data_IF_313021093443
#
_entry.id   IF_313021093443
#
_cell.length_a   1.000
_cell.length_b   1.000
_cell.length_c   1.000
_cell.angle_alpha   90.00
_cell.angle_beta   90.00
_cell.angle_gamma   90.00
#
_symmetry.space_group_name_H-M   'P 1'
#
loop_
_entity.id
_entity.type
_entity.pdbx_description
1 polymer ?
#
# COMPACT_ATOMS: atom_id res chain seq x y z
N UNK A 1 -40.57 -42.61 -26.08
CA UNK A 1 -39.55 -43.52 -26.22
C UNK A 1 -37.87 -42.66 -26.25
N UNK A 2 -37.55 -42.32 -25.65
CA UNK A 2 -36.41 -41.45 -24.88
C UNK A 2 -35.88 -41.34 -23.84
N UNK A 3 -36.78 -42.30 -22.69
CA UNK A 3 -36.52 -41.87 -21.12
C UNK A 3 -36.00 -43.07 -20.46
N UNK A 4 -35.89 -44.41 -21.68
CA UNK A 4 -35.27 -46.42 -21.21
C UNK A 4 -34.23 -45.90 -21.21
N UNK A 5 -33.43 -44.93 -22.11
CA UNK A 5 -31.94 -45.10 -22.48
C UNK A 5 -30.86 -43.95 -21.49
N UNK A 6 -31.92 -43.23 -20.84
CA UNK A 6 -30.98 -42.32 -19.90
C UNK A 6 -30.89 -43.16 -18.04
N UNK A 7 -31.89 -44.45 -17.78
CA UNK A 7 -31.41 -44.61 -16.63
C UNK A 7 -30.29 -45.95 -17.09
N UNK A 8 -30.08 -46.79 -17.64
CA UNK A 8 -28.89 -47.14 -18.36
C UNK A 8 -28.01 -46.95 -18.36
N UNK A 9 -27.75 -45.65 -18.91
CA UNK A 9 -26.38 -44.67 -19.25
C UNK A 9 -25.97 -44.05 -17.82
N UNK A 10 -27.25 -43.81 -16.65
CA UNK A 10 -26.96 -43.70 -15.28
C UNK A 10 -26.39 -44.86 -14.45
N UNK A 11 -27.14 -45.61 -14.60
CA UNK A 11 -26.50 -47.27 -13.95
C UNK A 11 -25.02 -47.70 -14.45
N UNK A 12 -24.93 -47.41 -15.38
CA UNK A 12 -23.50 -47.79 -16.15
C UNK A 12 -22.18 -46.33 -15.89
N UNK A 13 -22.68 -45.36 -15.30
CA UNK A 13 -21.63 -44.09 -14.52
C UNK A 13 -22.31 -44.77 -13.38
N UNK A 14 -22.87 -44.69 -12.68
CA UNK A 14 -23.14 -45.45 -11.15
C UNK A 14 -21.94 -46.37 -10.80
N UNK A 15 -21.64 -47.12 -11.38
CA UNK A 15 -20.97 -48.85 -10.78
C UNK A 15 -19.44 -48.51 -11.15
N UNK A 16 -19.05 -48.01 -12.18
CA UNK A 16 -17.67 -47.81 -12.97
C UNK A 16 -17.35 -45.85 -12.60
N UNK A 17 -18.16 -45.22 -12.19
CA UNK A 17 -17.55 -43.40 -12.19
C UNK A 17 -16.30 -43.74 -11.74
N UNK A 18 -15.99 -44.18 -10.48
CA UNK A 18 -14.43 -43.85 -9.94
C UNK A 18 -13.20 -44.82 -10.85
N UNK A 19 -13.47 -45.31 -11.01
CA UNK A 19 -13.07 -46.06 -12.15
C UNK A 19 -12.33 -44.98 -13.48
N UNK A 20 -13.22 -44.50 -14.12
CA UNK A 20 -13.55 -43.95 -14.96
C UNK A 20 -12.86 -42.58 -14.67
N UNK A 21 -12.89 -41.99 -13.31
CA UNK A 21 -12.20 -40.30 -13.43
C UNK A 21 -10.99 -40.34 -12.66
N UNK A 22 -10.47 -42.46 -12.04
CA UNK A 22 -8.80 -42.45 -11.87
C UNK A 22 -8.70 -42.41 -13.38
N UNK A 23 -9.06 -43.39 -14.56
CA UNK A 23 -8.40 -43.35 -16.11
C UNK A 23 -8.19 -41.79 -16.36
N UNK A 24 -9.75 -41.48 -16.63
CA UNK A 24 -10.02 -39.78 -17.85
C UNK A 24 -9.08 -38.83 -16.91
N UNK A 25 -9.58 -38.76 -15.39
CA UNK A 25 -8.66 -37.22 -15.02
C UNK A 25 -7.57 -36.96 -14.96
N UNK A 26 -6.39 -38.20 -15.43
CA UNK A 26 -5.00 -37.44 -15.35
C UNK A 26 -4.97 -37.64 -16.93
N UNK A 27 -5.56 -38.32 -17.28
CA UNK A 27 -5.54 -38.36 -18.81
C UNK A 27 -5.91 -36.77 -19.79
N UNK A 28 -7.17 -36.35 -18.85
CA UNK A 28 -7.20 -34.51 -19.37
C UNK A 28 -6.21 -33.69 -18.38
N UNK A 29 -6.34 -34.50 -17.30
CA UNK A 29 -4.72 -33.11 -17.19
C UNK A 29 -3.92 -33.27 -18.10
N UNK A 30 -3.06 -34.61 -18.46
CA UNK A 30 -1.94 -34.98 -19.22
C UNK A 30 -2.04 -33.84 -20.76
N UNK A 31 -3.42 -33.64 -21.56
CA UNK A 31 -4.08 -33.58 -22.63
C UNK A 31 -4.39 -31.97 -22.42
N UNK A 32 -4.04 -31.39 -21.08
CA UNK A 32 -4.47 -30.28 -20.50
C UNK A 32 -3.59 -29.39 -21.19
N UNK A 33 -3.44 -27.90 -22.02
CA UNK A 33 -2.31 -27.52 -22.35
C UNK A 33 -2.21 -26.35 -21.64
N UNK A 34 -2.86 -26.73 -20.23
CA UNK A 34 -2.22 -25.60 -18.95
C UNK A 34 -1.52 -26.78 -18.02
N UNK A 35 -0.36 -26.69 -17.95
CA UNK A 35 0.04 -27.11 -16.75
C UNK A 35 -0.36 -26.67 -15.71
N UNK A 36 -0.99 -27.41 -14.41
CA UNK A 36 -1.64 -26.51 -13.12
C UNK A 36 -0.01 -25.50 -12.31
N UNK A 37 1.06 -26.45 -12.11
CA UNK A 37 1.92 -25.39 -12.35
C UNK A 37 2.55 -24.23 -12.42
N UNK A 38 1.70 -23.94 -13.79
CA UNK A 38 2.09 -22.48 -14.59
C UNK A 38 0.85 -21.69 -14.34
N UNK A 39 -0.39 -22.26 -13.21
CA UNK A 39 -1.10 -21.20 -13.16
C UNK A 39 -1.37 -20.25 -12.58
N UNK A 40 -0.36 -20.35 -11.34
CA UNK A 40 0.01 -19.75 -10.23
C UNK A 40 1.37 -18.79 -10.50
N UNK A 41 0.52 -17.43 -10.37
CA UNK A 41 2.09 -16.15 -10.44
C UNK A 41 2.13 -15.35 -9.40
N UNK A 42 2.99 -15.52 -8.66
CA UNK A 42 3.46 -14.92 -7.40
C UNK A 42 4.06 -13.72 -7.63
N UNK A 43 3.38 -12.49 -7.04
CA UNK A 43 3.97 -10.66 -7.23
C UNK A 43 4.01 -10.05 -5.90
N UNK A 44 5.04 -9.61 -6.20
CA UNK A 44 5.24 -7.96 -4.62
C UNK A 44 3.99 -7.12 -4.44
N UNK A 45 3.05 -7.31 -3.94
CA UNK A 45 2.18 -6.27 -3.14
C UNK A 45 2.46 -5.41 -2.20
N UNK A 46 2.18 -4.44 -2.10
CA UNK A 46 2.60 -3.41 -1.01
C UNK A 46 1.30 -2.60 -0.50
N UNK A 47 1.23 -2.90 1.13
CA UNK A 47 -0.02 -2.71 1.18
C UNK A 47 -0.26 -0.99 1.77
N UNK A 48 -1.96 -0.75 1.44
CA UNK A 48 -1.95 0.43 2.14
C UNK A 48 -2.10 0.69 3.53
N UNK A 49 -1.42 2.05 3.92
CA UNK A 49 -1.68 2.02 5.27
C UNK A 49 -2.27 1.96 6.33
N UNK A 50 -2.19 1.45 7.71
CA UNK A 50 -3.13 1.43 8.50
C UNK A 50 -2.56 1.72 9.43
N UNK A 51 -3.17 2.61 10.15
CA UNK A 51 -2.93 3.41 11.79
C UNK A 51 -3.74 4.13 12.15
N UNK A 52 -4.16 4.44 13.36
CA UNK A 52 -5.14 5.12 14.11
C UNK A 52 -4.71 6.53 14.59
N UNK A 53 -5.00 7.47 14.36
CA UNK A 53 -4.65 9.32 14.77
C UNK A 53 -5.55 9.75 15.56
N UNK A 54 -4.89 9.67 17.58
CA UNK A 54 -5.80 9.80 18.19
C UNK A 54 -7.55 9.48 18.12
N UNK A 55 -7.39 8.48 18.10
CA UNK A 55 -9.05 7.53 18.06
C UNK A 55 -9.94 7.70 16.67
N UNK A 56 -9.20 8.66 15.61
CA UNK A 56 -9.28 8.28 14.26
C UNK A 56 -9.02 7.41 13.28
N UNK A 57 -10.06 6.26 13.23
CA UNK A 57 -8.62 5.30 11.90
C UNK A 57 -8.95 5.82 10.54
N UNK A 58 -7.35 5.64 10.14
CA UNK A 58 -7.15 5.96 8.94
C UNK A 58 -6.06 4.37 7.91
N UNK A 59 -6.38 4.78 6.69
CA UNK A 59 -5.88 3.12 5.77
C UNK A 59 -6.78 2.18 5.81
N UNK A 60 -6.26 1.40 5.17
CA UNK A 60 -6.87 -0.21 4.96
C UNK A 60 -7.09 -1.00 6.32
N UNK A 61 -8.63 -1.45 6.87
CA UNK A 61 -9.22 -2.25 8.01
C UNK A 61 -8.56 -3.80 8.34
N UNK A 62 -8.35 -4.52 6.74
CA UNK A 62 -8.15 -5.77 6.31
C UNK A 62 -6.86 -6.09 5.44
N UNK A 63 -6.18 -7.21 5.57
CA UNK A 63 -5.20 -7.82 4.70
C UNK A 63 -5.55 -9.00 4.12
N UNK A 64 -6.69 -9.47 4.36
CA UNK A 64 -6.43 -10.64 3.79
C UNK A 64 -7.33 -10.77 2.51
N UNK A 65 -7.19 -11.42 1.63
CA UNK A 65 -7.54 -11.45 -0.13
C UNK A 65 -7.28 -13.02 -0.46
N UNK A 66 -8.80 -13.47 -0.53
CA UNK A 66 -9.04 -15.33 -0.66
C UNK A 66 -10.09 -15.04 -1.71
N UNK A 67 -10.19 -14.57 -3.00
CA UNK A 67 -11.55 -14.33 -3.67
C UNK A 67 -11.25 -14.06 -5.51
N UNK A 68 -12.00 -14.15 -6.00
CA UNK A 68 -11.91 -14.05 -7.94
C UNK A 68 -11.78 -12.26 -7.82
N UNK A 69 -11.05 -12.19 -8.97
CA UNK A 69 -10.65 -10.98 -9.54
C UNK A 69 -11.75 -10.41 -10.20
N UNK A 70 -12.13 -9.30 -10.37
CA UNK A 70 -12.85 -8.33 -11.25
C UNK A 70 -12.13 -7.37 -11.63
N UNK A 71 -12.65 -6.23 -12.93
CA UNK A 71 -12.16 -4.92 -13.21
C UNK A 71 -13.05 -4.08 -12.85
N UNK A 72 -12.66 -2.64 -12.98
CA UNK A 72 -13.62 -1.24 -13.33
C UNK A 72 -15.01 -1.57 -13.67
N UNK A 73 -15.21 -2.04 -14.95
CA UNK A 73 -16.54 -2.34 -15.72
C UNK A 73 -16.96 -3.21 -15.28
N UNK A 74 -16.90 -4.10 -14.05
CA UNK A 74 -17.92 -5.04 -13.56
C UNK A 74 -19.06 -4.92 -13.15
N UNK A 75 -20.40 -5.26 -13.27
CA UNK A 75 -21.64 -4.58 -12.73
C UNK A 75 -21.82 -4.98 -11.14
N UNK A 76 -21.15 -6.04 -10.31
CA UNK A 76 -20.90 -6.24 -9.19
C UNK A 76 -19.26 -6.59 -8.27
N UNK A 77 -19.14 -5.52 -7.22
CA UNK A 77 -18.14 -6.05 -6.51
C UNK A 77 -18.15 -6.81 -5.30
N UNK A 78 -19.48 -7.23 -5.08
CA UNK A 78 -19.64 -8.10 -3.29
C UNK A 78 -18.45 -9.02 -3.53
N UNK A 79 -17.76 -9.60 -2.59
CA UNK A 79 -16.92 -10.68 -2.39
C UNK A 79 -15.96 -10.81 -3.22
N UNK A 80 -15.94 -9.89 -4.14
CA UNK A 80 -14.85 -9.83 -5.43
C UNK A 80 -13.20 -8.76 -4.74
N UNK A 81 -12.64 -9.10 -5.65
CA UNK A 81 -11.35 -7.98 -5.60
C UNK A 81 -11.52 -7.40 -6.64
N UNK A 82 -11.49 -6.26 -6.41
CA UNK A 82 -11.09 -4.74 -7.84
C UNK A 82 -9.73 -5.40 -8.07
N UNK A 83 -9.52 -5.45 -9.68
CA UNK A 83 -8.42 -5.21 -9.98
C UNK A 83 -8.33 -3.46 -10.94
N UNK A 84 -7.60 -2.58 -10.64
CA UNK A 84 -7.91 -1.14 -11.18
C UNK A 84 -6.11 -0.83 -11.66
N UNK A 85 -6.49 0.19 -12.89
CA UNK A 85 -5.05 0.77 -12.88
C UNK A 85 -5.15 1.97 -12.39
N UNK A 86 -3.83 2.82 -11.83
CA UNK A 86 -3.88 3.61 -10.68
C UNK A 86 -4.48 5.00 -11.66
N UNK A 87 -4.48 4.95 -13.29
CA UNK A 87 -5.09 6.11 -13.74
C UNK A 87 -5.92 6.18 -14.37
N UNK A 88 -6.81 5.11 -14.80
CA UNK A 88 -7.94 4.78 -14.09
C UNK A 88 -9.04 4.72 -13.16
N UNK A 89 -8.58 4.89 -11.96
CA UNK A 89 -9.14 5.24 -10.68
C UNK A 89 -9.06 6.34 -10.17
N UNK A 90 -10.40 6.57 -10.30
CA UNK A 90 -11.51 8.00 -9.60
C UNK A 90 -11.75 8.06 -8.07
N UNK A 91 -11.88 8.74 -7.17
CA UNK A 91 -12.59 8.88 -6.59
C UNK A 91 -14.03 8.53 -6.29
N UNK A 92 -14.63 8.21 -7.26
CA UNK A 92 -16.29 8.25 -7.49
C UNK A 92 -15.89 6.41 -7.46
N UNK A 93 -15.22 6.18 -8.33
CA UNK A 93 -15.12 4.38 -8.53
C UNK A 93 -14.59 4.24 -7.06
N UNK A 94 -14.02 4.73 -6.61
CA UNK A 94 -13.15 4.12 -5.08
C UNK A 94 -14.12 4.14 -4.27
N UNK A 95 -15.60 4.90 -4.17
CA UNK A 95 -15.80 4.76 -3.17
C UNK A 95 -17.05 4.42 -3.82
N UNK A 96 -17.61 3.71 -5.04
CA UNK A 96 -18.42 2.93 -5.28
C UNK A 96 -17.61 1.50 -4.89
N UNK A 97 -16.76 0.74 -5.23
CA UNK A 97 -16.10 -0.18 -4.92
C UNK A 97 -16.49 -0.43 -3.17
N UNK A 98 -16.04 0.83 -2.70
CA UNK A 98 -16.01 0.43 -0.90
C UNK A 98 -17.65 0.31 -0.37
N UNK A 99 -18.40 0.96 -1.41
CA UNK A 99 -20.12 0.89 -0.87
C UNK A 99 -20.47 -0.56 -1.29
N UNK A 100 -20.54 -0.79 -2.48
CA UNK A 100 -20.73 -2.53 -2.95
C UNK A 100 -19.98 -3.56 -2.12
N UNK A 101 -19.19 -3.26 -1.29
CA UNK A 101 -18.74 -4.42 0.17
C UNK A 101 -17.57 -5.36 -1.13
N UNK A 102 -17.28 -4.87 -2.04
CA UNK A 102 -15.77 -5.61 -2.60
C UNK A 102 -14.79 -6.36 -1.15
N UNK A 103 -14.67 -7.42 -1.42
CA UNK A 103 -13.40 -8.55 -0.80
C UNK A 103 -11.93 -7.63 -0.78
N UNK A 104 -11.81 -6.49 -1.70
CA UNK A 104 -10.63 -5.95 -1.44
C UNK A 104 -9.79 -5.19 -3.42
N UNK A 105 -9.21 -4.36 -2.98
CA UNK A 105 -8.58 -3.51 -4.20
C UNK A 105 -7.02 -3.81 -4.17
N UNK A 106 -7.25 -4.11 -6.01
CA UNK A 106 -5.55 -4.11 -6.16
C UNK A 106 -5.43 -3.34 -7.24
N UNK A 107 -4.16 -1.74 -6.75
CA UNK A 107 -4.46 -1.10 -7.78
C UNK A 107 -2.78 -1.36 -8.38
N UNK A 108 -2.62 -0.93 -9.63
CA UNK A 108 -2.08 -1.24 -10.82
C UNK A 108 -0.97 -0.17 -10.78
N UNK A 109 0.01 0.24 -10.45
CA UNK A 109 0.95 1.16 -10.99
C UNK A 109 1.86 1.20 -11.86
N UNK A 110 1.60 2.72 -12.44
CA UNK A 110 2.47 2.38 -13.78
C UNK A 110 4.06 2.30 -13.72
N UNK A 111 5.48 1.73 -14.57
CA UNK A 111 6.63 2.03 -14.28
C UNK A 111 7.45 3.24 -13.47
N UNK A 112 6.96 4.23 -14.03
CA UNK A 112 7.28 5.60 -13.59
C UNK A 112 6.14 6.83 -13.82
N UNK A 113 6.07 7.42 -12.53
CA UNK A 113 5.11 8.31 -12.50
C UNK A 113 4.89 9.25 -13.21
N UNK A 114 6.58 9.75 -13.65
CA UNK A 114 7.13 10.43 -14.47
C UNK A 114 6.38 10.62 -16.18
N UNK A 115 5.94 8.93 -16.37
CA UNK A 115 5.12 9.16 -17.69
C UNK A 115 3.56 9.41 -17.43
N UNK A 116 3.43 10.01 -16.25
CA UNK A 116 1.56 10.36 -16.18
C UNK A 116 1.77 11.68 -16.47
N UNK A 117 0.51 12.77 -17.31
CA UNK A 117 0.32 13.64 -18.18
C UNK A 117 0.04 14.45 -16.89
N UNK A 118 0.90 15.81 -16.56
CA UNK A 118 0.41 16.99 -15.65
C UNK A 118 -0.95 16.64 -15.31
N UNK A 119 -1.38 16.96 -15.59
CA UNK A 119 -3.12 17.51 -15.58
C UNK A 119 -3.74 16.07 -14.74
N UNK A 120 -3.55 14.71 -15.01
CA UNK A 120 -3.49 13.62 -13.99
C UNK A 120 -3.04 13.38 -13.00
N UNK A 121 -1.53 13.94 -12.98
CA UNK A 121 -0.96 13.92 -11.95
C UNK A 121 -1.40 14.29 -10.64
N UNK A 122 -1.80 15.78 -11.47
CA UNK A 122 -2.28 16.27 -9.98
C UNK A 122 -3.82 16.09 -9.42
N UNK A 123 -4.66 15.37 -10.38
CA UNK A 123 -5.59 14.48 -9.71
C UNK A 123 -5.54 13.49 -9.31
N UNK A 124 -4.15 12.70 -8.92
CA UNK A 124 -3.81 11.62 -8.70
C UNK A 124 -3.25 12.01 -6.95
N UNK A 125 -2.58 13.03 -7.20
CA UNK A 125 -2.25 13.78 -5.79
C UNK A 125 -3.64 14.43 -4.71
N UNK A 126 -4.40 14.79 -5.39
CA UNK A 126 -5.93 15.07 -5.01
C UNK A 126 -6.22 13.44 -4.51
N UNK A 127 -6.30 12.34 -5.13
CA UNK A 127 -6.97 11.29 -4.59
C UNK A 127 -5.91 10.83 -3.70
N UNK A 128 -4.95 10.42 -3.99
CA UNK A 128 -4.03 10.37 -2.97
C UNK A 128 -4.28 10.94 -1.50
N UNK A 129 -4.11 11.85 -1.23
CA UNK A 129 -4.81 13.01 -0.70
C UNK A 129 -6.40 12.52 0.72
N UNK A 130 -6.79 12.01 -0.06
CA UNK A 130 -8.90 11.65 0.05
C UNK A 130 -8.29 10.54 0.77
N UNK A 131 -7.81 9.73 0.08
CA UNK A 131 -7.64 8.15 0.36
C UNK A 131 -6.66 8.21 1.56
N UNK A 132 -5.77 9.02 1.68
CA UNK A 132 -5.09 9.19 3.30
C UNK A 132 -5.31 9.29 4.26
N UNK A 133 -6.77 10.18 4.27
CA UNK A 133 -7.68 10.48 4.98
C UNK A 133 -8.87 9.32 5.88
N UNK A 134 -9.07 9.15 4.74
CA UNK A 134 -10.50 7.48 5.58
C UNK A 134 -10.01 6.41 5.10
N UNK A 135 -10.73 6.21 6.32
CA UNK A 135 -10.86 4.43 6.66
C UNK A 135 -11.24 3.67 5.94
N UNK A 136 -10.92 2.45 4.98
CA UNK A 136 -11.12 2.07 4.08
C UNK A 136 -11.58 0.32 4.93
N UNK A 137 -12.92 -0.53 4.97
CA UNK A 137 -12.75 -1.47 5.45
C UNK A 137 -12.48 -2.52 4.74
N UNK A 138 -11.88 -2.91 3.69
CA UNK A 138 -11.29 -3.64 3.02
C UNK A 138 -9.56 -3.48 2.29
N UNK A 139 -8.98 -4.86 2.42
CA UNK A 139 -7.78 -4.76 1.92
C UNK A 139 -7.53 -4.02 0.97
N UNK A 140 -6.68 -2.50 0.24
CA UNK A 140 -6.04 -2.05 -0.42
C UNK A 140 -4.59 -2.15 -0.82
N UNK A 141 -4.02 -2.62 -1.79
CA UNK A 141 -3.25 -3.31 -2.29
C UNK A 141 -2.45 -2.32 -3.59
N UNK A 142 -1.45 -2.34 -3.70
CA UNK A 142 -0.32 -1.60 -4.59
C UNK A 142 0.54 -2.57 -5.27
N UNK A 143 0.81 -2.58 -6.50
CA UNK A 143 1.44 -3.49 -7.29
C UNK A 143 2.05 -2.58 -8.34
N UNK A 144 3.45 -2.76 -8.96
CA UNK A 144 4.20 -2.23 -10.13
C UNK A 144 3.47 -3.32 -11.42
N UNK A 145 2.78 -2.80 -12.43
CA UNK A 145 2.84 -3.41 -13.68
C UNK A 145 4.08 -4.14 -14.35
N UNK A 146 3.69 -5.68 -13.98
CA UNK A 146 4.49 -6.32 -14.81
C UNK A 146 3.82 -7.02 -15.73
N UNK A 147 4.57 -7.75 -16.72
CA UNK A 147 3.72 -8.58 -18.27
C UNK A 147 3.00 -9.27 -17.53
N UNK A 148 3.07 -10.22 -17.01
CA UNK A 148 2.26 -11.00 -16.29
C UNK A 148 1.03 -10.39 -15.86
N UNK A 149 1.16 -9.21 -14.68
CA UNK A 149 0.37 -8.85 -14.72
C UNK A 149 -1.05 -8.13 -15.23
N UNK A 150 -0.29 -7.53 -16.46
CA UNK A 150 -0.73 -6.76 -17.59
C UNK A 150 -1.80 -7.74 -18.17
N UNK A 151 -1.54 -8.47 -18.79
CA UNK A 151 -1.78 -10.02 -19.17
C UNK A 151 -3.19 -10.82 -18.08
N UNK A 152 -3.08 -10.46 -17.31
CA UNK A 152 -3.93 -11.15 -16.17
C UNK A 152 -5.11 -10.27 -16.27
N UNK A 153 -4.87 -8.82 -16.39
CA UNK A 153 -5.64 -7.83 -16.03
C UNK A 153 -6.75 -7.72 -17.23
N UNK A 154 -5.54 -8.06 -18.64
CA UNK A 154 -6.69 -7.83 -20.07
C UNK A 154 -7.15 -9.12 -20.15
N UNK A 155 -6.90 -9.89 -19.51
CA UNK A 155 -7.40 -11.16 -19.78
C UNK A 155 -8.84 -11.33 -18.78
N UNK A 156 -9.12 -10.97 -17.66
CA UNK A 156 -9.84 -10.56 -16.64
C UNK A 156 -10.93 -9.77 -17.36
N UNK A 157 -10.29 -8.34 -18.14
CA UNK A 157 -10.96 -7.18 -18.70
C UNK A 157 -12.17 -7.60 -20.10
N UNK A 158 -11.32 -8.54 -20.77
CA UNK A 158 -11.72 -9.22 -21.99
C UNK A 158 -13.35 -10.35 -21.51
N UNK A 159 -12.69 -11.27 -20.48
CA UNK A 159 -13.99 -11.62 -19.65
C UNK A 159 -15.28 -11.14 -19.01
N UNK A 160 -15.00 -9.55 -18.80
CA UNK A 160 -15.75 -8.71 -18.17
C UNK A 160 -16.45 -8.20 -19.22
N UNK A 161 -15.79 -7.82 -20.68
CA UNK A 161 -16.91 -7.25 -21.32
C UNK A 161 -17.28 -8.32 -22.64
N UNK A 162 -17.55 -9.68 -22.31
CA UNK A 162 -18.24 -10.73 -23.34
C UNK A 162 -19.62 -10.47 -22.74
N UNK A 163 -20.06 -9.18 -24.08
CA UNK A 163 -21.75 -8.91 -24.12
C UNK A 163 -21.38 -9.14 -25.47
N UNK A 164 -22.61 -10.21 -26.02
CA UNK A 164 -23.54 -10.64 -26.73
C UNK A 164 -23.10 -10.35 -28.39
N UNK A 165 -22.33 -11.20 -28.86
CA UNK A 165 -22.40 -11.53 -30.17
C UNK A 165 -22.02 -13.14 -30.42
N UNK A 166 -21.79 -14.21 -29.27
CA UNK A 166 -21.30 -15.69 -29.47
C UNK A 166 -22.50 -16.60 -29.38
N UNK A 167 -22.37 -17.62 -29.67
CA UNK A 167 -23.29 -18.87 -29.10
C UNK A 167 -23.27 -18.93 -27.44
N UNK A 168 -24.38 -19.47 -27.05
CA UNK A 168 -24.71 -19.76 -25.60
C UNK A 168 -23.19 -20.67 -25.49
N UNK A 169 -23.10 -21.57 -26.49
CA UNK A 169 -21.75 -22.04 -25.42
C UNK A 169 -20.37 -21.76 -25.27
N UNK A 170 -20.47 -20.73 -26.41
CA UNK A 170 -19.42 -19.82 -26.16
C UNK A 170 -19.42 -18.80 -25.21
N UNK A 171 -20.34 -18.73 -25.07
CA UNK A 171 -20.64 -17.48 -23.71
C UNK A 171 -20.60 -18.71 -22.82
N UNK A 172 -20.74 -19.50 -22.51
CA UNK A 172 -20.48 -20.68 -21.42
C UNK A 172 -18.99 -21.07 -21.35
N UNK A 173 -18.25 -21.19 -22.08
CA UNK A 173 -17.35 -21.14 -22.35
C UNK A 173 -16.37 -19.80 -21.67
N UNK A 174 -16.08 -18.55 -21.87
CA UNK A 174 -16.05 -17.85 -21.93
C UNK A 174 -16.43 -17.32 -20.43
N UNK A 175 -17.50 -17.37 -19.66
CA UNK A 175 -17.81 -17.61 -18.55
C UNK A 175 -16.85 -18.53 -17.80
N UNK A 176 -16.57 -19.82 -18.22
CA UNK A 176 -15.80 -20.42 -17.24
C UNK A 176 -14.03 -20.39 -17.16
N UNK A 177 -13.71 -19.65 -17.75
CA UNK A 177 -12.39 -18.52 -18.09
C UNK A 177 -12.66 -17.28 -17.37
N UNK A 178 -13.44 -16.48 -17.58
CA UNK A 178 -13.97 -15.51 -17.05
C UNK A 178 -13.85 -15.66 -15.28
N UNK A 179 -13.76 -16.80 -14.99
CA UNK A 179 -14.00 -16.87 -13.56
C UNK A 179 -12.81 -17.56 -12.77
N UNK A 180 -11.61 -17.83 -13.81
CA UNK A 180 -10.47 -18.32 -13.59
C UNK A 180 -9.25 -17.54 -12.03
N UNK A 181 -9.34 -16.15 -12.31
CA UNK A 181 -8.19 -15.57 -11.68
C UNK A 181 -8.61 -15.31 -9.85
N UNK A 182 -8.35 -16.55 -9.53
CA UNK A 182 -8.19 -15.79 -7.67
C UNK A 182 -7.02 -15.29 -7.29
N UNK A 183 -6.96 -14.40 -6.84
CA UNK A 183 -6.22 -13.56 -5.70
C UNK A 183 -6.23 -14.05 -4.12
N UNK A 184 -4.52 -14.39 -3.89
CA UNK A 184 -4.40 -14.58 -2.41
C UNK A 184 -3.33 -14.34 -1.92
N UNK A 185 -3.59 -13.79 -0.37
CA UNK A 185 -2.42 -13.10 -0.17
C UNK A 185 -1.97 -14.16 0.99
N UNK A 186 -0.80 -14.53 1.39
CA UNK A 186 -0.40 -15.75 1.95
C UNK A 186 -0.31 -15.46 3.38
N UNK A 187 -0.62 -14.48 3.97
CA UNK A 187 -0.80 -13.64 4.76
C UNK A 187 -1.83 -13.56 5.70
N UNK A 188 -1.81 -14.01 7.53
CA UNK A 188 -3.04 -13.38 7.82
C UNK A 188 -3.50 -12.19 8.21
N UNK A 189 -4.53 -11.76 8.76
CA UNK A 189 -4.52 -10.61 9.65
C UNK A 189 -3.91 -9.76 10.12
N UNK A 190 -3.95 -7.93 9.68
CA UNK A 190 -2.59 -7.68 10.25
C UNK A 190 -3.01 -7.29 11.47
N UNK A 191 -1.96 -7.49 12.38
CA UNK A 191 -2.28 -7.01 14.12
C UNK A 191 -1.61 -5.80 14.22
N UNK A 192 -2.50 -5.28 14.70
CA UNK A 192 -2.52 -4.09 15.59
C UNK A 192 -0.84 -3.53 16.54
N UNK A 193 -0.31 -2.78 16.00
CA UNK A 193 1.30 -2.39 16.78
C UNK A 193 0.71 -1.57 17.85
N UNK A 194 0.37 -1.97 19.23
CA UNK A 194 0.38 -0.81 20.50
C UNK A 194 1.52 0.25 20.76
N UNK A 195 2.45 -0.48 20.76
CA UNK A 195 3.75 0.19 20.90
C UNK A 195 4.60 0.57 19.56
N UNK A 196 4.84 1.59 19.43
CA UNK A 196 5.88 2.36 18.37
C UNK A 196 6.66 2.82 19.01
N UNK A 197 7.66 2.60 18.48
CA UNK A 197 9.20 2.62 19.19
C UNK A 197 9.54 3.81 17.85
N UNK A 198 9.34 5.47 17.85
CA UNK A 198 9.65 6.26 17.60
C UNK A 198 11.28 6.69 17.81
N UNK A 199 12.28 6.44 17.32
CA UNK A 199 13.83 7.31 17.27
C UNK A 199 13.84 8.39 16.66
N UNK A 200 14.52 9.37 17.53
CA UNK A 200 14.73 10.97 17.36
C UNK A 200 16.45 10.64 17.04
N UNK A 201 17.23 11.37 16.12
CA UNK A 201 18.44 12.01 16.50
C UNK A 201 18.73 13.36 16.83
N UNK A 202 19.85 13.47 18.17
CA UNK A 202 19.67 14.55 18.05
C UNK A 202 21.46 14.91 18.34
N UNK A 203 21.49 16.18 17.52
CA UNK A 203 23.19 16.70 18.20
C UNK A 203 22.93 18.21 18.78
N UNK A 204 24.51 17.82 19.83
CA UNK A 204 24.33 19.34 20.29
C UNK A 204 25.46 19.91 20.30
N UNK A 205 25.82 21.09 20.04
CA UNK A 205 26.51 22.28 20.13
C UNK A 205 26.82 22.87 21.22
N UNK A 206 27.49 22.98 22.14
CA UNK A 206 27.70 23.38 23.49
C UNK A 206 28.41 24.99 23.43
N UNK A 207 27.81 26.10 23.82
CA UNK A 207 28.13 27.38 23.59
C UNK A 207 29.30 27.80 24.73
N UNK A 208 30.20 28.63 24.59
CA UNK A 208 31.03 29.56 25.33
C UNK A 208 30.38 29.62 26.63
N UNK A 209 30.68 29.01 27.69
CA UNK A 209 30.20 29.74 29.31
C UNK A 209 30.15 28.42 29.76
N UNK A 210 29.24 28.50 30.74
CA UNK A 210 28.67 27.54 31.90
C UNK A 210 26.79 27.15 30.80
N UNK A 211 27.10 25.72 30.58
CA UNK A 211 26.23 25.47 29.62
C UNK A 211 24.58 25.97 30.28
N UNK A 212 23.93 25.26 31.36
CA UNK A 212 23.13 25.57 32.09
C UNK A 212 22.59 26.59 31.70
N UNK A 213 23.52 28.38 32.39
CA UNK A 213 22.97 29.65 31.84
C UNK A 213 22.76 29.55 30.46
N UNK A 214 23.25 29.25 29.59
CA UNK A 214 23.27 29.67 28.60
C UNK A 214 21.87 29.19 27.35
N UNK A 215 21.30 30.09 26.59
CA UNK A 215 20.08 30.26 26.23
C UNK A 215 20.46 28.91 25.00
N UNK A 216 19.54 28.18 24.53
CA UNK A 216 19.29 27.09 23.89
C UNK A 216 18.67 27.35 22.61
N UNK A 217 18.74 27.20 21.76
CA UNK A 217 18.19 27.37 20.17
C UNK A 217 18.12 25.94 19.39
N UNK A 218 17.11 25.27 19.28
CA UNK A 218 16.80 24.07 18.70
C UNK A 218 16.41 24.63 17.16
N UNK A 219 17.12 23.58 15.87
CA UNK A 219 16.78 23.41 14.82
C UNK A 219 16.35 22.28 14.33
N UNK A 220 14.94 22.05 13.99
CA UNK A 220 14.23 20.64 13.79
C UNK A 220 14.23 20.48 12.16
N UNK A 221 14.33 19.08 11.94
CA UNK A 221 13.53 18.40 10.51
C UNK A 221 12.96 17.29 11.12
N UNK A 222 12.02 16.68 10.30
CA UNK A 222 11.60 15.31 10.46
C UNK A 222 12.16 14.36 9.24
N UNK A 223 12.79 13.20 9.45
CA UNK A 223 13.21 12.65 8.60
C UNK A 223 12.27 11.59 7.98
N UNK A 224 10.94 11.13 8.31
CA UNK A 224 9.94 10.43 8.01
C UNK A 224 9.66 10.83 6.63
N UNK A 225 9.26 9.19 5.98
CA UNK A 225 8.38 9.54 4.87
C UNK A 225 7.00 9.01 4.94
N UNK A 226 5.85 9.92 4.15
CA UNK A 226 4.31 9.50 4.27
C UNK A 226 4.12 9.12 2.63
N UNK A 227 2.99 8.54 2.98
CA UNK A 227 2.40 8.17 1.46
C UNK A 227 1.31 6.88 1.52
N UNK A 228 0.73 6.96 0.35
CA UNK A 228 -0.64 5.88 0.59
C UNK A 228 -0.02 4.47 1.12
N UNK A 229 0.90 3.97 0.60
CA UNK A 229 2.14 2.86 1.18
C UNK A 229 2.82 3.01 1.96
N UNK A 230 3.42 2.76 2.75
CA UNK A 230 4.46 3.19 4.01
C UNK A 230 5.59 2.16 2.88
N UNK A 231 5.11 1.30 2.47
CA UNK A 231 6.87 0.29 1.52
C UNK A 231 7.06 1.06 0.59
N UNK A 232 6.52 1.90 -0.10
CA UNK A 232 6.21 3.02 -1.52
C UNK A 232 6.66 4.39 -0.98
N UNK A 233 6.93 4.73 0.38
CA UNK A 233 6.91 6.36 0.43
C UNK A 233 8.54 6.82 0.81
N UNK A 234 8.81 7.07 -0.25
CA UNK A 234 10.95 7.43 -0.20
C UNK A 234 10.79 9.16 0.17
N UNK A 235 11.58 9.20 1.06
CA UNK A 235 11.60 10.24 2.02
C UNK A 235 12.73 11.41 1.36
N UNK A 236 13.22 11.11 -0.12
CA UNK A 236 13.80 12.63 -0.49
C UNK A 236 12.58 13.76 -1.15
N UNK A 237 11.31 12.63 -1.73
CA UNK A 237 10.17 13.98 -2.27
C UNK A 237 9.61 14.44 -0.74
N UNK A 238 9.67 14.14 0.50
CA UNK A 238 8.53 14.71 0.99
C UNK A 238 9.64 15.42 2.10
N UNK A 239 10.54 15.36 2.81
CA UNK A 239 11.42 16.21 3.33
C UNK A 239 13.05 15.91 3.57
N UNK A 240 13.52 15.22 2.60
CA UNK A 240 14.64 14.65 2.60
C UNK A 240 15.78 16.29 2.16
N UNK A 241 14.88 17.30 1.66
CA UNK A 241 15.75 18.49 1.38
C UNK A 241 16.03 19.02 2.44
N UNK A 242 14.72 19.04 3.38
CA UNK A 242 15.35 19.52 5.39
C UNK A 242 16.00 18.67 5.84
N UNK A 243 15.99 17.78 5.48
CA UNK A 243 17.10 16.67 6.10
C UNK A 243 18.86 17.09 5.78
N UNK A 244 18.81 16.87 4.66
CA UNK A 244 20.19 17.52 3.98
C UNK A 244 20.88 18.84 4.49
N UNK A 245 19.69 19.84 4.58
CA UNK A 245 20.15 21.30 5.34
C UNK A 245 20.39 21.82 6.33
N UNK A 246 19.57 20.51 7.21
CA UNK A 246 19.91 20.45 8.60
C UNK A 246 21.47 20.01 9.07
N UNK A 247 21.67 18.86 8.11
CA UNK A 247 22.74 17.91 8.18
C UNK A 247 24.04 19.07 8.02
N UNK A 248 23.43 19.87 6.56
CA UNK A 248 25.03 20.95 6.19
C UNK A 248 25.36 21.87 7.32
N UNK A 249 23.89 22.48 7.91
CA UNK A 249 23.83 23.16 8.76
C UNK A 249 24.95 22.93 10.19
N UNK A 250 24.58 21.78 10.80
CA UNK A 250 25.47 20.96 11.59
C UNK A 250 26.79 20.93 11.54
N UNK A 251 27.06 20.70 10.15
CA UNK A 251 28.46 20.62 9.91
C UNK A 251 29.11 21.82 9.54
N UNK A 252 28.71 23.03 9.25
CA UNK A 252 29.08 24.51 8.87
C UNK A 252 29.24 24.90 10.50
N UNK A 253 27.93 24.98 11.19
CA UNK A 253 28.20 25.46 12.61
C UNK A 253 29.02 24.43 13.69
N UNK A 254 29.29 23.36 13.58
CA UNK A 254 30.46 22.81 14.22
C UNK A 254 31.34 23.64 13.75
N UNK A 255 32.51 23.85 12.57
CA UNK A 255 33.36 24.94 12.36
C UNK A 255 33.35 25.95 13.23
N UNK A 256 31.94 26.60 12.94
CA UNK A 256 32.01 27.63 13.81
C UNK A 256 32.41 27.42 15.43
N UNK A 257 31.50 26.35 15.97
CA UNK A 257 32.14 26.40 17.33
C UNK A 257 33.27 25.83 17.70
N UNK A 258 33.88 25.20 17.00
CA UNK A 258 35.29 24.98 17.15
C UNK A 258 36.57 25.99 17.02
N UNK A 259 36.13 27.12 16.95
CA UNK A 259 36.69 28.42 16.41
C UNK A 259 37.07 29.42 18.36
N UNK A 260 37.84 29.48 18.82
CA UNK A 260 37.68 30.31 20.15
C UNK A 260 37.78 31.78 19.44
N UNK A 261 38.07 32.30 18.51
CA UNK A 261 37.18 33.64 17.95
C UNK A 261 36.02 33.86 17.83
N UNK A 262 35.08 32.86 17.36
CA UNK A 262 34.29 32.97 16.54
C UNK A 262 32.70 31.91 17.37
N UNK A 263 33.56 31.38 18.51
CA UNK A 263 32.92 30.52 19.36
C UNK A 263 31.41 31.26 19.87
N UNK A 264 29.88 30.90 19.82
CA UNK A 264 28.58 32.00 20.48
C UNK A 264 28.86 31.20 22.04
N UNK A 265 27.80 32.32 22.42
CA UNK A 265 27.39 31.92 24.07
C UNK A 265 25.96 31.87 24.01
N UNK A 266 25.53 30.76 23.09
CA UNK A 266 24.38 29.99 22.70
C UNK A 266 24.48 28.34 23.00
N UNK A 267 24.07 27.86 23.26
CA UNK A 267 23.54 26.59 22.85
C UNK A 267 22.77 26.12 21.55
N UNK A 268 23.20 25.31 21.09
CA UNK A 268 22.55 24.73 19.45
C UNK A 268 22.05 23.33 19.25
N UNK A 269 20.97 22.80 19.35
CA UNK A 269 20.73 22.04 19.18
C UNK A 269 19.69 21.33 17.51
N UNK A 270 20.51 20.21 17.11
CA UNK A 270 20.09 19.72 15.93
C UNK A 270 19.44 18.81 16.01
N UNK A 271 17.97 18.27 15.81
CA UNK A 271 17.19 17.37 16.23
C UNK A 271 16.24 16.85 14.59
N UNK A 272 16.66 15.42 14.67
CA UNK A 272 15.85 14.93 13.08
C UNK A 272 15.22 14.25 13.92
N UNK A 273 13.51 14.59 14.37
CA UNK A 273 12.25 13.89 14.49
C UNK A 273 11.99 13.10 13.99
N UNK A 274 11.53 11.69 14.17
CA UNK A 274 10.93 10.52 13.87
C UNK A 274 8.96 10.82 14.14
N UNK A 275 8.11 10.53 13.13
CA UNK A 275 6.57 10.62 13.96
C UNK A 275 6.63 11.86 12.87
N UNK A 276 7.06 12.75 12.39
CA UNK A 276 6.39 14.12 11.98
C UNK A 276 5.36 14.40 10.97
N UNK A 277 5.25 13.12 10.45
CA UNK A 277 3.86 13.38 9.58
C UNK A 277 2.49 12.79 10.53
N UNK A 278 2.73 11.91 11.45
CA UNK A 278 1.83 12.02 12.42
C UNK A 278 1.06 12.79 13.87
N UNK A 279 1.43 13.84 13.45
CA UNK A 279 0.86 15.25 13.71
C UNK A 279 1.97 14.86 14.86
N UNK A 280 3.08 15.32 13.97
CA UNK A 280 4.42 16.17 15.21
C UNK A 280 5.04 14.78 16.48
N UNK A 281 4.47 13.68 15.94
CA UNK A 281 4.46 12.55 17.45
C UNK A 281 6.13 12.83 18.23
N UNK A 282 7.17 12.74 17.28
CA UNK A 282 8.31 12.26 17.68
C UNK A 282 8.43 13.52 18.34
N UNK A 283 8.57 15.10 17.36
CA UNK A 283 8.98 16.15 18.20
C UNK A 283 7.99 16.68 19.49
N UNK A 284 6.71 16.06 19.67
CA UNK A 284 6.11 16.08 21.18
C UNK A 284 7.12 15.42 22.28
N UNK A 285 7.03 14.51 21.83
CA UNK A 285 7.69 13.43 22.77
C UNK A 285 8.73 14.00 23.25
N UNK A 286 10.09 14.31 22.06
CA UNK A 286 11.34 14.60 22.37
C UNK A 286 11.07 16.14 23.45
N UNK A 287 10.16 16.99 23.25
CA UNK A 287 9.69 18.17 23.81
C UNK A 287 9.20 17.71 25.42
N UNK A 288 8.47 17.04 25.61
CA UNK A 288 8.14 16.30 27.10
C UNK A 288 9.29 15.69 28.00
N UNK A 289 9.77 15.29 26.93
CA UNK A 289 11.33 14.51 27.54
C UNK A 289 12.49 15.53 28.08
N UNK A 290 12.56 16.29 27.70
CA UNK A 290 13.45 17.92 27.50
C UNK A 290 12.97 18.94 28.38
N UNK A 291 11.73 19.70 28.29
CA UNK A 291 11.43 20.26 29.19
C UNK A 291 11.09 19.93 30.84
N UNK A 292 10.83 18.41 30.84
CA UNK A 292 10.75 18.06 32.71
C UNK A 292 11.90 17.45 32.91
N UNK A 293 13.47 17.17 32.06
CA UNK A 293 14.21 17.07 32.68
C UNK A 293 15.62 18.16 32.79
N UNK A 294 14.89 19.08 31.90
CA UNK A 294 16.11 20.15 32.00
C UNK A 294 15.37 21.32 31.88
N UNK A 295 16.24 21.94 32.98
CA UNK A 295 15.97 23.77 33.42
C UNK A 295 16.15 24.48 32.20
N UNK A 296 16.46 24.40 30.93
CA UNK A 296 16.94 24.81 29.79
C UNK A 296 15.88 25.38 29.25
N UNK A 297 15.81 27.09 29.59
CA UNK A 297 15.35 28.04 28.88
C UNK A 297 15.29 27.70 27.11
N UNK A 298 14.67 26.90 26.31
CA UNK A 298 14.48 26.88 24.90
C UNK A 298 13.91 28.31 24.54
N UNK A 299 15.15 28.86 23.53
CA UNK A 299 14.79 30.41 23.14
C UNK A 299 13.99 30.44 22.08
N UNK A 300 14.20 29.41 20.81
CA UNK A 300 13.62 29.54 20.08
C UNK A 300 13.96 28.26 19.06
N UNK A 301 12.60 27.96 18.46
CA UNK A 301 12.90 26.75 17.62
C UNK A 301 12.47 26.99 16.15
N UNK A 302 13.69 26.00 15.41
CA UNK A 302 13.60 26.47 13.47
C UNK A 302 12.81 25.83 13.20
N UNK A 303 11.91 25.18 12.21
CA UNK A 303 11.45 24.54 11.45
C UNK A 303 11.67 24.70 9.63
#
# INVERSE_FOLDING_TARGET
MYIDGAEGFLEFLRGNFPLYVIAFLPLLIAMSPVTPVLGAHEFTVYRMQQYDLQGTPHGCRSSVVNTEARTLQSSAYTRKVVIARLEELTHGQFSEIVQQGAAGLLVLLPSSLNSVPPDRQQHLMELEHILQEDAVPMPVYFAYETPGLKDMYSSVEKASHGGHTASVAEEMWDMLKASGFQLVVSGGQAKAMTELHLASIQGKLSGFGVEEHLPTGVIVAHYDAYGISPALSFGADSNGSGVAALLELARLLSRLYTSSRTHPQFNLIFLLSAGGKFNYHGTKKWIEDNIDSSGQTSVFVLC
#
